data_IF_060957346683
#
_entry.id   IF_060957346683
#
_cell.length_a   1.000
_cell.length_b   1.000
_cell.length_c   1.000
_cell.angle_alpha   90.00
_cell.angle_beta   90.00
_cell.angle_gamma   90.00
#
_symmetry.space_group_name_H-M   'P 1'
#
loop_
_entity.id
_entity.type
_entity.pdbx_description
1 polymer ?
#
# COMPACT_ATOMS: atom_id res chain seq x y z
N UNK A 1 -20.47 -95.24 -102.91
CA UNK A 1 -20.00 -94.75 -101.78
C UNK A 1 -20.96 -94.86 -100.55
N UNK A 2 -20.47 -95.87 -99.30
CA UNK A 2 -20.78 -96.15 -98.15
C UNK A 2 -21.56 -95.02 -96.94
N UNK A 3 -23.01 -95.33 -96.74
CA UNK A 3 -23.19 -94.28 -95.74
C UNK A 3 -22.59 -94.85 -94.50
N UNK A 4 -21.81 -94.14 -93.97
CA UNK A 4 -21.65 -94.35 -92.49
C UNK A 4 -22.70 -94.76 -91.18
N UNK A 5 -23.48 -95.12 -90.97
CA UNK A 5 -24.32 -95.98 -89.83
C UNK A 5 -23.95 -94.97 -89.10
N UNK A 6 -24.59 -94.10 -88.47
CA UNK A 6 -24.12 -93.20 -87.61
C UNK A 6 -24.97 -93.87 -86.64
N UNK A 7 -24.26 -94.72 -85.68
CA UNK A 7 -24.93 -95.29 -84.75
C UNK A 7 -25.02 -94.56 -83.34
N UNK A 8 -25.29 -93.27 -83.19
CA UNK A 8 -26.25 -92.69 -82.11
C UNK A 8 -27.40 -92.23 -82.37
N UNK A 9 -28.19 -92.34 -81.35
CA UNK A 9 -29.57 -91.66 -81.59
C UNK A 9 -29.33 -90.40 -81.21
N UNK A 10 -29.81 -89.08 -82.40
CA UNK A 10 -29.83 -87.83 -81.73
C UNK A 10 -30.31 -88.00 -80.44
N UNK A 11 -29.54 -86.81 -79.28
CA UNK A 11 -29.59 -86.42 -78.09
C UNK A 11 -30.39 -85.70 -77.99
N UNK A 12 -31.49 -86.19 -76.93
CA UNK A 12 -32.70 -84.69 -77.00
C UNK A 12 -32.17 -83.70 -75.69
N UNK A 13 -32.71 -82.78 -76.44
CA UNK A 13 -32.47 -81.26 -76.15
C UNK A 13 -32.69 -81.07 -74.69
N UNK A 14 -34.16 -81.49 -74.51
CA UNK A 14 -34.55 -81.15 -73.22
C UNK A 14 -34.72 -82.59 -72.86
N UNK A 15 -33.99 -83.15 -71.67
CA UNK A 15 -33.41 -84.35 -71.10
C UNK A 15 -34.33 -84.81 -70.03
N UNK A 16 -34.56 -83.71 -68.82
CA UNK A 16 -35.39 -84.15 -68.02
C UNK A 16 -36.28 -83.39 -67.64
N UNK A 17 -37.27 -83.53 -67.04
CA UNK A 17 -38.09 -82.46 -66.32
C UNK A 17 -38.67 -82.72 -64.89
N UNK A 18 -38.22 -82.22 -63.47
CA UNK A 18 -38.69 -82.53 -62.40
C UNK A 18 -39.84 -81.69 -61.86
N UNK A 19 -41.01 -81.97 -61.14
CA UNK A 19 -42.30 -81.64 -60.77
C UNK A 19 -42.13 -81.89 -59.17
N UNK A 20 -42.56 -80.68 -58.17
CA UNK A 20 -42.67 -80.89 -56.92
C UNK A 20 -43.68 -79.36 -56.40
N UNK A 21 -44.34 -80.06 -56.04
CA UNK A 21 -45.45 -79.05 -55.33
C UNK A 21 -46.06 -78.30 -56.45
N UNK A 22 -46.30 -78.39 -58.17
CA UNK A 22 -46.47 -77.48 -58.48
C UNK A 22 -47.98 -77.72 -59.56
N UNK A 23 -48.37 -77.04 -59.33
CA UNK A 23 -50.04 -76.87 -59.66
C UNK A 23 -50.98 -78.50 -59.37
N UNK A 24 -50.79 -79.50 -59.86
CA UNK A 24 -51.19 -80.74 -60.25
C UNK A 24 -50.44 -82.16 -59.47
N UNK A 25 -49.20 -81.28 -59.74
CA UNK A 25 -48.19 -82.57 -59.14
C UNK A 25 -47.76 -82.34 -57.29
N UNK A 26 -48.16 -82.78 -56.56
CA UNK A 26 -47.86 -82.51 -54.83
C UNK A 26 -46.95 -83.40 -54.69
N UNK A 27 -46.26 -84.45 -54.86
CA UNK A 27 -45.03 -85.02 -54.65
C UNK A 27 -44.10 -84.88 -55.53
N UNK A 28 -42.93 -85.37 -55.66
CA UNK A 28 -42.16 -85.15 -56.50
C UNK A 28 -42.16 -85.83 -57.94
N UNK A 29 -41.99 -85.62 -59.05
CA UNK A 29 -42.28 -86.37 -60.69
C UNK A 29 -41.51 -85.91 -61.62
N UNK A 30 -40.65 -87.22 -61.99
CA UNK A 30 -40.00 -86.86 -63.04
C UNK A 30 -40.24 -87.10 -63.84
N UNK A 31 -40.15 -86.25 -65.19
CA UNK A 31 -40.25 -86.72 -66.89
C UNK A 31 -38.80 -86.86 -67.54
N UNK A 32 -38.68 -88.09 -67.76
CA UNK A 32 -37.65 -88.32 -68.94
C UNK A 32 -37.43 -87.86 -70.23
N UNK A 33 -37.34 -87.38 -71.07
CA UNK A 33 -37.58 -87.07 -72.36
C UNK A 33 -36.81 -87.93 -73.30
N UNK A 34 -37.36 -88.77 -74.23
CA UNK A 34 -36.71 -89.10 -75.37
C UNK A 34 -36.20 -88.55 -76.39
N UNK A 35 -35.20 -89.18 -77.71
CA UNK A 35 -35.18 -88.07 -78.89
C UNK A 35 -36.47 -88.62 -79.34
N UNK A 36 -36.80 -87.56 -80.34
CA UNK A 36 -38.30 -87.46 -80.79
C UNK A 36 -39.36 -87.09 -80.29
N UNK A 37 -40.26 -87.82 -80.40
CA UNK A 37 -41.75 -87.43 -80.21
C UNK A 37 -42.17 -87.99 -79.21
N UNK A 38 -42.35 -87.16 -78.17
CA UNK A 38 -43.33 -87.91 -76.44
C UNK A 38 -44.65 -87.45 -76.73
N UNK A 39 -45.44 -88.16 -76.57
CA UNK A 39 -46.92 -88.05 -76.60
C UNK A 39 -47.14 -87.95 -75.01
N UNK A 40 -47.76 -86.97 -74.40
CA UNK A 40 -48.67 -86.81 -73.11
C UNK A 40 -49.95 -87.02 -73.44
N UNK A 41 -50.30 -88.50 -72.57
CA UNK A 41 -51.96 -88.58 -72.72
C UNK A 41 -52.36 -88.98 -71.48
N UNK A 42 -53.97 -89.09 -71.72
CA UNK A 42 -54.78 -88.41 -69.94
C UNK A 42 -55.97 -88.19 -70.45
N UNK A 43 -56.70 -88.90 -69.46
CA UNK A 43 -58.15 -87.93 -69.50
C UNK A 43 -57.91 -86.37 -69.18
N UNK A 44 -59.13 -85.46 -69.45
CA UNK A 44 -59.69 -84.44 -68.87
C UNK A 44 -59.55 -83.93 -67.32
N UNK A 45 -58.79 -83.10 -67.02
CA UNK A 45 -58.64 -82.85 -65.86
C UNK A 45 -57.31 -83.48 -64.97
N UNK A 46 -56.42 -84.91 -65.64
CA UNK A 46 -54.96 -85.39 -65.66
C UNK A 46 -53.79 -84.62 -65.43
N UNK A 47 -54.23 -82.94 -65.54
CA UNK A 47 -53.12 -82.16 -65.11
C UNK A 47 -51.97 -82.31 -66.55
N UNK A 48 -52.11 -82.68 -67.52
CA UNK A 48 -51.65 -82.51 -68.93
C UNK A 48 -50.88 -81.38 -69.43
N UNK A 49 -51.97 -80.67 -69.43
CA UNK A 49 -51.40 -79.03 -69.52
C UNK A 49 -50.45 -78.33 -68.77
N UNK A 50 -50.56 -78.78 -67.13
CA UNK A 50 -49.44 -78.06 -66.32
C UNK A 50 -48.04 -78.41 -66.71
N UNK A 51 -47.98 -79.47 -67.66
CA UNK A 51 -46.75 -79.88 -68.19
C UNK A 51 -45.65 -78.86 -68.78
N UNK A 52 -46.59 -78.35 -69.93
CA UNK A 52 -46.16 -77.25 -70.67
C UNK A 52 -46.21 -76.10 -69.72
N UNK A 53 -47.16 -75.38 -68.90
CA UNK A 53 -47.29 -74.76 -68.11
C UNK A 53 -45.84 -74.60 -66.66
N UNK A 54 -45.15 -75.55 -66.62
CA UNK A 54 -44.28 -75.91 -65.59
C UNK A 54 -43.29 -75.20 -66.82
N UNK A 55 -43.03 -75.75 -67.86
CA UNK A 55 -41.71 -75.75 -68.64
C UNK A 55 -41.91 -73.96 -69.00
N UNK A 56 -42.73 -73.27 -69.46
CA UNK A 56 -42.41 -71.88 -69.52
C UNK A 56 -42.09 -71.50 -68.20
N UNK A 57 -42.38 -71.81 -67.22
CA UNK A 57 -43.03 -71.04 -65.83
C UNK A 57 -41.45 -71.00 -65.30
N UNK A 58 -40.29 -72.56 -65.22
CA UNK A 58 -39.11 -72.38 -65.10
C UNK A 58 -38.47 -71.66 -66.05
N UNK A 59 -38.58 -71.41 -67.83
CA UNK A 59 -38.00 -70.70 -68.57
C UNK A 59 -38.02 -69.63 -67.87
N UNK A 60 -39.03 -68.52 -67.05
CA UNK A 60 -38.87 -67.57 -66.82
C UNK A 60 -39.98 -66.81 -67.05
N UNK A 61 -41.07 -67.56 -67.79
CA UNK A 61 -42.53 -66.66 -67.89
C UNK A 61 -43.52 -66.04 -66.82
N UNK A 62 -43.62 -64.89 -67.13
CA UNK A 62 -44.21 -63.87 -66.22
C UNK A 62 -45.60 -63.82 -66.15
N UNK A 63 -45.93 -64.07 -67.65
CA UNK A 63 -47.07 -63.45 -67.83
C UNK A 63 -48.63 -64.50 -67.12
N UNK A 64 -49.37 -63.79 -66.18
CA UNK A 64 -50.36 -64.64 -65.77
C UNK A 64 -51.60 -65.34 -66.61
N UNK A 65 -51.50 -64.79 -67.65
CA UNK A 65 -52.59 -65.29 -68.78
C UNK A 65 -51.84 -66.61 -69.55
N UNK A 66 -50.74 -66.57 -69.66
CA UNK A 66 -49.77 -67.71 -69.85
C UNK A 66 -49.70 -68.61 -69.51
N UNK A 67 -49.56 -68.80 -68.17
CA UNK A 67 -49.30 -69.27 -67.42
C UNK A 67 -50.69 -69.89 -66.57
N UNK A 68 -52.23 -69.44 -67.26
CA UNK A 68 -53.44 -69.85 -66.57
C UNK A 68 -53.25 -69.86 -64.98
N UNK A 69 -52.56 -68.86 -64.43
CA UNK A 69 -52.47 -68.35 -63.03
C UNK A 69 -52.43 -67.38 -62.86
N UNK A 70 -53.95 -66.48 -61.82
CA UNK A 70 -53.83 -65.23 -61.71
C UNK A 70 -53.07 -64.51 -60.67
N UNK A 71 -51.96 -65.24 -60.02
CA UNK A 71 -51.44 -64.74 -58.75
C UNK A 71 -49.95 -65.68 -59.18
N UNK A 72 -48.57 -65.46 -58.97
CA UNK A 72 -47.31 -66.39 -58.63
C UNK A 72 -47.78 -67.52 -57.69
N UNK A 73 -48.47 -67.37 -56.57
CA UNK A 73 -48.56 -68.22 -55.60
C UNK A 73 -49.87 -69.45 -56.33
N UNK A 74 -50.59 -69.30 -57.20
CA UNK A 74 -51.36 -70.36 -57.37
C UNK A 74 -50.78 -71.41 -58.28
N UNK A 75 -49.06 -71.16 -58.81
CA UNK A 75 -48.53 -72.12 -59.21
C UNK A 75 -48.59 -73.35 -58.16
N UNK A 76 -48.78 -73.12 -56.78
CA UNK A 76 -48.15 -73.73 -56.05
C UNK A 76 -49.31 -74.94 -55.81
N UNK A 77 -49.36 -76.23 -55.47
CA UNK A 77 -50.32 -77.17 -55.09
C UNK A 77 -51.28 -76.65 -54.17
N UNK A 78 -52.59 -76.63 -54.08
CA UNK A 78 -53.18 -76.03 -53.08
C UNK A 78 -53.91 -76.95 -52.08
N UNK A 79 -54.01 -78.14 -52.42
CA UNK A 79 -54.26 -79.38 -51.70
C UNK A 79 -55.68 -79.59 -52.41
N UNK A 80 -55.27 -81.17 -52.50
CA UNK A 80 -56.22 -82.44 -53.20
C UNK A 80 -56.44 -83.28 -53.23
N UNK A 81 -57.13 -84.43 -53.13
CA UNK A 81 -57.73 -86.27 -53.70
C UNK A 81 -56.87 -86.89 -52.66
N UNK A 82 -56.83 -86.16 -51.11
CA UNK A 82 -55.81 -86.90 -49.77
C UNK A 82 -54.53 -86.02 -49.53
N UNK A 83 -54.27 -85.24 -50.49
CA UNK A 83 -52.74 -84.57 -50.07
C UNK A 83 -53.16 -83.29 -49.44
N UNK A 84 -52.51 -82.90 -48.74
CA UNK A 84 -52.24 -81.64 -47.94
C UNK A 84 -51.43 -80.56 -49.14
N UNK A 85 -51.90 -79.27 -49.26
CA UNK A 85 -51.64 -78.02 -49.44
C UNK A 85 -50.00 -78.23 -49.18
N UNK A 86 -48.76 -77.99 -50.64
CA UNK A 86 -47.67 -77.63 -50.74
C UNK A 86 -47.36 -76.38 -49.72
N UNK A 87 -45.78 -76.07 -49.73
CA UNK A 87 -45.46 -74.53 -49.28
C UNK A 87 -44.76 -74.17 -49.94
N UNK A 88 -44.13 -74.71 -51.35
CA UNK A 88 -43.53 -74.27 -52.09
C UNK A 88 -44.16 -75.32 -53.26
N UNK A 89 -43.54 -74.85 -54.77
CA UNK A 89 -43.60 -75.38 -56.00
C UNK A 89 -41.92 -75.55 -56.22
N UNK A 90 -41.50 -76.54 -57.03
CA UNK A 90 -40.23 -76.35 -57.82
C UNK A 90 -40.25 -76.91 -59.05
N UNK A 91 -39.85 -76.28 -59.68
CA UNK A 91 -39.36 -76.98 -61.22
C UNK A 91 -38.03 -76.86 -61.83
N UNK A 92 -37.56 -78.07 -61.82
CA UNK A 92 -36.02 -77.79 -62.79
C UNK A 92 -36.30 -78.74 -64.21
N UNK A 93 -35.92 -78.06 -65.13
CA UNK A 93 -35.72 -78.13 -66.47
C UNK A 93 -34.08 -78.43 -66.79
N UNK A 94 -33.93 -79.77 -67.50
CA UNK A 94 -32.25 -80.09 -67.85
C UNK A 94 -32.00 -80.50 -69.23
N UNK A 95 -31.48 -79.82 -69.57
CA UNK A 95 -31.25 -79.79 -70.47
C UNK A 95 -29.89 -80.23 -71.28
N UNK A 96 -29.91 -80.98 -72.44
CA UNK A 96 -28.53 -81.48 -73.06
C UNK A 96 -28.07 -80.30 -73.75
N UNK A 97 -26.70 -79.94 -73.59
CA UNK A 97 -25.45 -78.54 -73.97
C UNK A 97 -24.50 -79.10 -74.66
N UNK A 98 -24.57 -80.87 -75.15
CA UNK A 98 -23.47 -81.27 -75.71
C UNK A 98 -22.75 -80.26 -77.10
N UNK A 99 -23.82 -80.31 -78.16
CA UNK A 99 -23.62 -79.01 -79.23
C UNK A 99 -23.85 -77.97 -79.03
N UNK A 100 -23.77 -77.46 -77.63
CA UNK A 100 -22.83 -75.68 -77.34
C UNK A 100 -24.26 -74.43 -77.73
N UNK A 101 -25.33 -75.09 -77.82
CA UNK A 101 -26.78 -74.46 -78.46
C UNK A 101 -26.96 -73.72 -77.35
N UNK A 102 -26.68 -73.36 -75.58
CA UNK A 102 -27.04 -73.02 -75.19
C UNK A 102 -25.57 -72.09 -74.61
N UNK A 103 -25.70 -70.60 -74.27
CA UNK A 103 -24.42 -69.96 -73.79
C UNK A 103 -23.85 -70.50 -72.64
N UNK A 104 -23.71 -71.20 -72.15
CA UNK A 104 -23.16 -72.37 -71.07
C UNK A 104 -22.20 -72.88 -71.22
N UNK A 105 -20.66 -72.94 -70.61
CA UNK A 105 -19.76 -73.56 -70.96
C UNK A 105 -20.07 -75.43 -70.18
N UNK A 106 -21.03 -75.63 -69.89
CA UNK A 106 -21.39 -77.04 -69.33
C UNK A 106 -22.12 -77.70 -70.51
N UNK A 107 -21.87 -78.81 -70.26
CA UNK A 107 -22.43 -79.93 -71.34
C UNK A 107 -23.82 -80.51 -71.25
N UNK A 108 -24.04 -80.25 -69.89
CA UNK A 108 -25.97 -80.36 -69.39
C UNK A 108 -25.92 -78.76 -68.66
N UNK A 109 -27.10 -78.82 -68.93
CA UNK A 109 -27.65 -77.08 -67.98
C UNK A 109 -29.26 -77.53 -66.88
N UNK A 110 -29.22 -77.04 -65.85
CA UNK A 110 -30.19 -77.24 -65.50
C UNK A 110 -31.08 -76.03 -64.91
N UNK A 111 -31.97 -75.71 -65.22
CA UNK A 111 -32.62 -74.21 -64.98
C UNK A 111 -33.92 -74.94 -63.93
N UNK A 112 -33.48 -74.16 -62.21
CA UNK A 112 -34.97 -74.68 -61.35
C UNK A 112 -35.32 -72.81 -60.87
N UNK A 113 -36.59 -73.72 -60.72
CA UNK A 113 -37.57 -72.21 -60.29
C UNK A 113 -38.06 -72.60 -59.23
N UNK A 114 -37.94 -71.85 -57.83
CA UNK A 114 -38.98 -72.24 -57.05
C UNK A 114 -40.01 -70.83 -56.41
N UNK A 115 -40.87 -71.59 -56.19
CA UNK A 115 -41.92 -70.61 -55.37
C UNK A 115 -42.44 -70.54 -54.25
N UNK A 116 -42.49 -70.00 -53.19
CA UNK A 116 -42.93 -69.80 -51.63
C UNK A 116 -44.32 -69.21 -51.96
N UNK A 117 -45.25 -69.59 -50.39
CA UNK A 117 -46.22 -68.96 -50.53
C UNK A 117 -46.30 -67.39 -50.03
N UNK A 118 -45.02 -66.98 -49.58
CA UNK A 118 -44.83 -65.86 -49.27
C UNK A 118 -44.76 -64.99 -50.40
N UNK A 119 -44.40 -65.21 -51.74
CA UNK A 119 -44.32 -64.18 -52.96
C UNK A 119 -42.75 -64.38 -53.13
N UNK A 120 -41.98 -65.30 -52.68
CA UNK A 120 -40.36 -65.15 -52.49
C UNK A 120 -40.60 -65.96 -53.90
N UNK A 121 -39.49 -65.78 -55.36
CA UNK A 121 -39.27 -66.70 -56.19
C UNK A 121 -37.39 -66.53 -56.01
N UNK A 122 -36.90 -67.64 -55.87
CA UNK A 122 -35.37 -68.45 -56.28
C UNK A 122 -35.34 -68.99 -57.56
N UNK A 123 -34.59 -68.41 -58.33
CA UNK A 123 -34.03 -69.40 -59.51
C UNK A 123 -32.22 -69.83 -59.57
N UNK A 124 -32.52 -70.37 -60.36
CA UNK A 124 -30.68 -71.42 -59.31
C UNK A 124 -30.92 -71.50 -61.45
N UNK A 125 -29.25 -71.63 -62.19
CA UNK A 125 -28.87 -72.28 -63.19
C UNK A 125 -27.97 -73.26 -62.68
N UNK A 126 -27.79 -74.75 -62.50
CA UNK A 126 -26.41 -75.40 -62.15
C UNK A 126 -26.68 -75.35 -60.80
N UNK A 127 -27.37 -75.51 -60.17
CA UNK A 127 -27.64 -75.13 -58.81
C UNK A 127 -27.27 -73.63 -57.91
N UNK A 128 -26.50 -73.16 -58.31
CA UNK A 128 -26.10 -71.46 -58.43
C UNK A 128 -27.26 -70.89 -58.43
N UNK A 129 -27.33 -69.91 -57.26
CA UNK A 129 -28.34 -68.73 -56.98
C UNK A 129 -28.30 -68.18 -58.26
N UNK A 130 -29.37 -67.48 -59.28
CA UNK A 130 -29.33 -66.56 -59.92
C UNK A 130 -30.40 -65.58 -59.91
N UNK A 131 -30.35 -64.29 -60.63
CA UNK A 131 -31.04 -63.44 -60.44
C UNK A 131 -32.49 -64.19 -62.12
N UNK A 132 -33.73 -63.66 -61.93
CA UNK A 132 -34.86 -63.98 -63.71
C UNK A 132 -34.27 -63.34 -64.54
N UNK A 133 -33.57 -62.03 -64.60
CA UNK A 133 -32.51 -61.56 -65.75
C UNK A 133 -31.46 -62.96 -66.32
N UNK A 134 -30.62 -62.94 -65.76
CA UNK A 134 -30.05 -64.25 -65.66
C UNK A 134 -30.57 -65.54 -66.71
N UNK A 135 -31.53 -66.29 -65.95
CA UNK A 135 -32.45 -66.99 -66.47
C UNK A 135 -33.39 -66.71 -68.12
N UNK A 136 -33.68 -65.72 -68.19
CA UNK A 136 -33.95 -65.33 -69.08
C UNK A 136 -32.74 -64.78 -70.06
N UNK A 137 -32.17 -64.56 -69.80
CA UNK A 137 -30.60 -64.35 -70.71
C UNK A 137 -30.45 -65.68 -71.62
N UNK A 138 -30.38 -66.41 -70.29
CA UNK A 138 -29.51 -67.81 -71.04
C UNK A 138 -30.61 -68.51 -72.01
N UNK A 139 -32.30 -68.39 -71.33
CA UNK A 139 -32.97 -68.86 -72.17
C UNK A 139 -33.34 -68.03 -73.61
N UNK A 140 -32.50 -67.10 -73.85
CA UNK A 140 -33.31 -66.24 -74.74
C UNK A 140 -33.89 -66.73 -75.97
N UNK A 141 -32.70 -67.91 -76.44
CA UNK A 141 -32.48 -68.30 -77.79
C UNK A 141 -34.32 -69.35 -77.78
N UNK A 142 -34.49 -70.22 -76.67
CA UNK A 142 -35.42 -71.03 -76.62
C UNK A 142 -36.73 -70.66 -76.62
N UNK A 143 -36.64 -69.03 -76.60
CA UNK A 143 -38.05 -68.21 -76.44
C UNK A 143 -39.35 -68.63 -75.61
N UNK A 144 -39.45 -67.45 -74.87
CA UNK A 144 -40.51 -67.75 -74.14
C UNK A 144 -42.34 -67.97 -74.32
N UNK A 145 -42.56 -67.64 -76.13
CA UNK A 145 -43.79 -67.68 -76.36
C UNK A 145 -43.72 -68.85 -77.49
N UNK A 146 -43.10 -69.50 -77.75
CA UNK A 146 -42.73 -69.99 -79.23
C UNK A 146 -42.24 -71.21 -78.91
N UNK A 147 -41.16 -72.20 -78.33
CA UNK A 147 -40.89 -73.21 -77.78
C UNK A 147 -42.34 -73.86 -77.18
N UNK A 148 -43.31 -73.51 -76.62
CA UNK A 148 -44.21 -74.06 -75.87
C UNK A 148 -45.78 -73.15 -76.56
N UNK A 149 -46.22 -74.18 -78.01
CA UNK A 149 -47.41 -73.67 -78.55
C UNK A 149 -49.00 -73.84 -77.32
N UNK A 150 -49.40 -72.76 -76.93
CA UNK A 150 -50.41 -73.31 -76.24
C UNK A 150 -51.87 -73.12 -76.99
N UNK A 151 -53.07 -73.70 -76.08
CA UNK A 151 -54.04 -73.42 -77.22
C UNK A 151 -54.62 -71.89 -77.48
N UNK A 152 -54.93 -71.98 -78.27
CA UNK A 152 -55.70 -70.34 -78.91
C UNK A 152 -54.15 -69.68 -79.64
N UNK A 153 -52.94 -69.73 -79.70
CA UNK A 153 -52.03 -69.33 -79.95
C UNK A 153 -51.56 -68.91 -81.05
N UNK A 154 -51.93 -70.33 -82.40
CA UNK A 154 -52.07 -70.49 -83.50
C UNK A 154 -52.83 -69.01 -84.43
N UNK A 155 -54.59 -69.40 -83.82
CA UNK A 155 -55.43 -68.37 -84.35
C UNK A 155 -54.45 -66.82 -83.65
N UNK A 156 -54.08 -66.47 -82.71
CA UNK A 156 -53.35 -65.54 -82.00
C UNK A 156 -52.58 -64.85 -82.91
N UNK A 157 -51.41 -66.09 -83.34
CA UNK A 157 -50.30 -65.53 -84.35
C UNK A 157 -50.68 -65.07 -85.90
N UNK A 158 -51.79 -65.08 -86.24
CA UNK A 158 -52.08 -65.28 -87.62
C UNK A 158 -53.25 -63.72 -87.38
N UNK A 159 -53.63 -63.52 -86.40
CA UNK A 159 -54.77 -62.32 -86.00
C UNK A 159 -53.68 -61.02 -85.89
N UNK A 160 -52.05 -60.96 -85.51
CA UNK A 160 -51.11 -60.12 -84.76
C UNK A 160 -50.58 -59.52 -86.01
N UNK A 161 -50.90 -57.93 -84.89
CA UNK A 161 -50.53 -56.67 -85.81
C UNK A 161 -48.63 -56.81 -86.34
N UNK A 162 -48.99 -55.71 -87.39
CA UNK A 162 -47.27 -55.94 -88.41
C UNK A 162 -46.24 -56.07 -87.28
N UNK A 163 -46.55 -54.86 -85.83
CA UNK A 163 -45.69 -54.79 -85.20
C UNK A 163 -44.98 -55.78 -83.81
N UNK A 164 -45.87 -56.32 -83.75
CA UNK A 164 -46.30 -57.80 -83.13
C UNK A 164 -45.71 -58.52 -83.77
N UNK A 165 -45.66 -58.85 -84.98
CA UNK A 165 -45.19 -60.19 -85.91
C UNK A 165 -44.13 -59.50 -86.08
N UNK A 166 -43.19 -58.31 -85.86
CA UNK A 166 -42.01 -58.04 -86.65
C UNK A 166 -41.33 -59.09 -85.15
N UNK A 167 -41.68 -58.70 -83.63
CA UNK A 167 -41.22 -59.59 -82.69
C UNK A 167 -41.47 -60.94 -82.72
N UNK A 168 -41.62 -61.47 -83.19
CA UNK A 168 -41.69 -62.92 -84.12
C UNK A 168 -40.75 -63.39 -85.12
N UNK A 169 -40.52 -62.68 -85.52
CA UNK A 169 -39.26 -63.12 -86.67
C UNK A 169 -38.23 -62.65 -85.96
N UNK A 170 -38.35 -61.59 -85.34
CA UNK A 170 -36.79 -61.21 -84.71
C UNK A 170 -36.40 -62.11 -83.78
N UNK A 171 -37.19 -62.72 -83.20
CA UNK A 171 -37.54 -64.22 -82.24
C UNK A 171 -36.53 -65.27 -82.81
N UNK A 172 -37.43 -65.75 -83.93
CA UNK A 172 -37.05 -66.61 -84.98
C UNK A 172 -35.56 -66.25 -85.41
N UNK A 173 -34.86 -65.15 -85.33
CA UNK A 173 -33.67 -65.09 -86.05
C UNK A 173 -32.83 -64.70 -84.68
N UNK A 174 -33.08 -65.10 -83.60
CA UNK A 174 -32.21 -65.24 -82.39
C UNK A 174 -31.68 -63.92 -81.96
N UNK A 175 -32.09 -62.50 -82.37
CA UNK A 175 -32.06 -61.21 -81.44
C UNK A 175 -32.18 -60.71 -80.62
N UNK A 176 -32.71 -61.42 -80.00
CA UNK A 176 -33.81 -61.10 -78.98
C UNK A 176 -32.33 -61.30 -77.30
N UNK A 177 -31.33 -61.79 -77.27
CA UNK A 177 -30.50 -61.66 -76.45
C UNK A 177 -29.47 -60.12 -76.72
N UNK A 178 -29.21 -60.05 -77.72
CA UNK A 178 -28.69 -58.56 -78.13
C UNK A 178 -29.34 -57.43 -78.14
N UNK A 179 -30.86 -57.71 -78.27
CA UNK A 179 -31.49 -56.13 -78.04
C UNK A 179 -31.51 -56.28 -76.48
N UNK A 180 -31.90 -57.53 -75.52
CA UNK A 180 -31.50 -56.90 -74.07
C UNK A 180 -30.43 -56.10 -73.74
N UNK A 181 -29.04 -56.65 -73.98
CA UNK A 181 -27.86 -55.95 -73.89
C UNK A 181 -27.55 -54.71 -74.68
N UNK A 182 -28.25 -54.34 -75.43
CA UNK A 182 -28.69 -52.52 -76.17
C UNK A 182 -29.39 -52.12 -75.37
N UNK A 183 -30.23 -52.24 -74.90
CA UNK A 183 -31.61 -51.49 -73.66
C UNK A 183 -30.97 -51.95 -72.69
N UNK A 184 -30.09 -52.55 -72.13
CA UNK A 184 -28.72 -52.34 -71.02
C UNK A 184 -27.96 -51.12 -70.79
N UNK A 185 -27.23 -51.44 -72.21
CA UNK A 185 -26.24 -50.42 -72.24
C UNK A 185 -26.59 -49.31 -72.49
N UNK A 186 -27.71 -48.81 -72.90
CA UNK A 186 -28.54 -47.40 -73.36
C UNK A 186 -28.53 -46.87 -71.85
N UNK A 187 -29.73 -47.87 -70.91
CA UNK A 187 -29.62 -47.35 -69.56
C UNK A 187 -28.66 -46.95 -68.94
N UNK A 188 -27.56 -47.73 -68.59
CA UNK A 188 -26.24 -47.49 -67.89
C UNK A 188 -25.21 -46.33 -68.40
N UNK A 189 -25.24 -45.65 -69.85
CA UNK A 189 -24.84 -44.78 -70.40
C UNK A 189 -25.77 -43.54 -69.59
N UNK A 190 -27.22 -43.60 -70.27
CA UNK A 190 -27.87 -42.82 -69.57
C UNK A 190 -27.80 -42.22 -67.87
N UNK A 191 -27.54 -43.34 -67.49
CA UNK A 191 -27.20 -43.01 -65.79
C UNK A 191 -25.72 -42.58 -65.78
N UNK A 192 -24.56 -42.42 -66.37
CA UNK A 192 -23.63 -42.47 -66.41
C UNK A 192 -23.28 -40.69 -66.57
N UNK A 193 -24.17 -40.30 -67.84
CA UNK A 193 -24.36 -38.79 -67.74
C UNK A 193 -25.09 -38.04 -67.33
N UNK A 194 -25.89 -38.54 -66.31
CA UNK A 194 -26.74 -37.71 -65.39
C UNK A 194 -25.66 -37.92 -64.01
N UNK A 195 -24.97 -38.68 -64.11
CA UNK A 195 -23.67 -38.68 -62.69
C UNK A 195 -22.54 -37.69 -63.33
N UNK A 196 -22.74 -37.55 -64.36
CA UNK A 196 -21.40 -36.81 -64.69
C UNK A 196 -22.21 -34.85 -64.87
N UNK A 197 -23.72 -35.06 -65.32
CA UNK A 197 -23.58 -33.58 -65.60
C UNK A 197 -23.78 -32.94 -63.52
N UNK A 198 -24.29 -33.90 -62.74
CA UNK A 198 -24.19 -33.87 -61.45
C UNK A 198 -22.88 -32.81 -60.57
N UNK A 199 -21.90 -33.91 -61.32
CA UNK A 199 -20.20 -33.48 -60.91
C UNK A 199 -19.90 -32.28 -61.35
N UNK A 200 -20.50 -32.30 -62.76
CA UNK A 200 -20.17 -30.84 -63.05
C UNK A 200 -20.33 -29.35 -62.12
N UNK A 201 -21.78 -29.64 -61.94
CA UNK A 201 -22.71 -28.61 -61.06
C UNK A 201 -21.98 -28.49 -59.66
N UNK A 202 -21.83 -29.38 -58.87
CA UNK A 202 -20.92 -29.66 -57.89
C UNK A 202 -19.62 -29.00 -57.96
N UNK A 203 -18.95 -29.09 -58.82
CA UNK A 203 -17.61 -28.68 -58.70
C UNK A 203 -17.61 -27.03 -59.64
N UNK A 204 -19.01 -26.84 -60.41
CA UNK A 204 -18.92 -25.21 -60.58
C UNK A 204 -19.07 -24.53 -59.17
N UNK A 205 -20.47 -25.46 -58.31
CA UNK A 205 -20.58 -24.31 -56.92
C UNK A 205 -19.11 -24.38 -56.21
N UNK A 206 -18.53 -25.63 -56.09
CA UNK A 206 -17.38 -25.61 -55.20
C UNK A 206 -16.40 -24.78 -55.28
N UNK A 207 -15.67 -24.58 -56.90
CA UNK A 207 -14.86 -23.83 -56.64
C UNK A 207 -14.41 -22.54 -56.24
N UNK A 208 -15.60 -21.30 -56.50
CA UNK A 208 -15.70 -20.12 -56.09
C UNK A 208 -15.91 -20.21 -54.67
N UNK A 209 -16.43 -21.19 -53.93
CA UNK A 209 -15.85 -21.01 -52.49
C UNK A 209 -15.02 -21.53 -52.07
N UNK A 210 -14.00 -22.43 -52.85
CA UNK A 210 -12.68 -22.89 -52.70
C UNK A 210 -11.95 -21.18 -52.71
N UNK A 211 -12.17 -21.19 -53.95
CA UNK A 211 -11.54 -19.48 -53.89
C UNK A 211 -11.37 -18.74 -52.89
N UNK A 212 -12.73 -18.34 -52.60
CA UNK A 212 -13.30 -17.29 -51.66
C UNK A 212 -12.44 -17.70 -50.04
N UNK A 213 -12.01 -19.22 -49.83
CA UNK A 213 -11.94 -19.47 -48.29
C UNK A 213 -10.30 -19.37 -48.21
N UNK A 214 -9.38 -19.74 -49.67
CA UNK A 214 -8.09 -19.32 -49.95
C UNK A 214 -7.55 -17.93 -50.16
N UNK A 215 -8.26 -17.03 -50.40
CA UNK A 215 -8.20 -15.75 -50.20
C UNK A 215 -8.49 -15.13 -48.51
N UNK A 216 -9.10 -15.77 -47.89
CA UNK A 216 -9.30 -15.80 -46.14
C UNK A 216 -8.24 -16.60 -45.14
N UNK A 217 -7.69 -17.52 -46.06
CA UNK A 217 -6.72 -18.34 -45.35
C UNK A 217 -5.17 -17.64 -45.33
N UNK A 218 -5.49 -16.80 -46.72
CA UNK A 218 -4.05 -15.81 -47.32
C UNK A 218 -3.98 -14.70 -45.72
N UNK A 219 -4.92 -13.74 -46.28
CA UNK A 219 -5.71 -12.97 -45.24
C UNK A 219 -5.30 -13.07 -43.47
N UNK A 220 -5.87 -14.14 -43.33
CA UNK A 220 -5.48 -14.95 -42.07
C UNK A 220 -3.68 -15.42 -41.48
N UNK A 221 -2.83 -15.82 -42.53
CA UNK A 221 -1.95 -16.02 -42.21
C UNK A 221 -0.73 -14.68 -42.45
N UNK A 222 -1.77 -13.07 -43.23
CA UNK A 222 -0.71 -12.12 -43.40
C UNK A 222 -0.82 -11.65 -42.27
N UNK A 223 -2.50 -11.83 -40.99
CA UNK A 223 -2.56 -11.13 -39.67
C UNK A 223 -1.64 -11.75 -38.73
N UNK A 224 -1.52 -12.93 -38.98
CA UNK A 224 -0.75 -13.77 -37.97
C UNK A 224 0.62 -13.15 -37.95
N UNK A 225 1.18 -13.06 -39.10
CA UNK A 225 2.45 -12.60 -39.70
C UNK A 225 2.79 -11.20 -38.68
N UNK A 226 1.86 -10.19 -39.19
CA UNK A 226 1.63 -8.83 -38.40
C UNK A 226 1.57 -8.95 -37.63
N UNK A 227 0.86 -9.60 -36.88
CA UNK A 227 0.39 -9.69 -35.24
C UNK A 227 1.89 -9.95 -34.65
N UNK A 228 2.59 -11.12 -34.92
CA UNK A 228 3.28 -11.71 -34.55
C UNK A 228 4.81 -10.36 -34.15
N UNK A 229 5.23 -9.78 -35.64
CA UNK A 229 5.74 -8.62 -35.90
C UNK A 229 5.63 -7.71 -35.19
N UNK A 230 4.05 -7.26 -34.82
CA UNK A 230 3.94 -6.13 -33.89
C UNK A 230 4.75 -6.67 -32.16
N UNK A 231 3.95 -7.63 -32.12
CA UNK A 231 4.25 -8.23 -30.78
C UNK A 231 5.89 -7.90 -30.29
N UNK A 232 6.66 -8.55 -31.65
CA UNK A 232 7.77 -8.44 -31.10
C UNK A 232 8.55 -7.13 -30.74
N UNK A 233 7.68 -6.28 -31.88
CA UNK A 233 8.52 -4.45 -31.91
C UNK A 233 7.92 -3.99 -30.53
N UNK A 234 6.51 -4.42 -30.27
CA UNK A 234 6.20 -3.55 -28.96
C UNK A 234 7.13 -4.25 -27.45
N UNK A 235 7.20 -5.50 -27.38
CA UNK A 235 8.21 -6.12 -26.27
C UNK A 235 9.60 -5.72 -26.43
N UNK A 236 10.40 -5.34 -27.27
CA UNK A 236 11.58 -4.23 -27.92
C UNK A 236 11.56 -2.99 -27.36
N UNK A 237 9.96 -2.27 -27.74
CA UNK A 237 9.69 -0.76 -27.67
C UNK A 237 9.25 -0.79 -25.54
N UNK A 238 8.64 -1.17 -24.97
CA UNK A 238 8.23 -1.65 -23.84
C UNK A 238 9.83 -2.05 -22.78
N UNK A 239 10.15 -2.63 -23.20
CA UNK A 239 11.48 -3.09 -22.63
C UNK A 239 12.64 -1.85 -22.54
N UNK A 240 12.57 -1.01 -23.70
CA UNK A 240 13.41 0.09 -23.56
C UNK A 240 13.16 1.74 -22.76
N UNK A 241 11.83 1.54 -23.17
CA UNK A 241 10.55 2.64 -21.98
C UNK A 241 11.08 2.15 -20.34
N UNK A 242 10.92 0.78 -19.81
CA UNK A 242 11.08 0.12 -18.68
C UNK A 242 12.67 0.20 -18.39
N UNK A 243 13.53 0.01 -18.99
CA UNK A 243 14.81 0.49 -18.93
C UNK A 243 15.37 1.85 -18.30
N UNK A 244 14.93 2.68 -19.72
CA UNK A 244 14.96 4.32 -19.49
C UNK A 244 14.37 4.57 -17.96
N UNK A 245 13.31 4.22 -17.93
CA UNK A 245 12.75 4.26 -16.30
C UNK A 245 13.65 3.83 -14.96
N UNK A 246 14.01 2.72 -15.14
CA UNK A 246 14.81 2.16 -13.94
C UNK A 246 16.03 2.98 -14.54
N UNK A 247 16.54 3.36 -15.44
CA UNK A 247 18.02 4.43 -15.72
C UNK A 247 17.87 5.82 -14.70
N UNK A 248 16.70 5.93 -14.68
CA UNK A 248 15.99 7.46 -14.23
C UNK A 248 15.83 7.01 -12.97
N UNK A 249 15.42 6.22 -12.83
CA UNK A 249 14.99 5.71 -10.79
C UNK A 249 16.34 5.42 -10.01
N UNK A 250 17.57 5.02 -10.71
CA UNK A 250 19.14 5.05 -10.48
C UNK A 250 19.36 6.23 -9.95
N UNK A 251 19.15 7.28 -11.44
CA UNK A 251 19.35 8.69 -11.26
C UNK A 251 18.87 9.47 -9.72
N UNK A 252 17.84 9.64 -9.95
CA UNK A 252 16.75 10.51 -8.90
C UNK A 252 17.64 9.92 -7.58
N UNK A 253 17.13 8.49 -7.38
CA UNK A 253 17.54 8.09 -6.04
C UNK A 253 19.14 8.00 -5.65
N UNK A 254 20.04 8.26 -6.58
CA UNK A 254 21.47 9.05 -6.47
C UNK A 254 21.79 10.12 -5.92
N UNK A 255 20.76 10.67 -6.54
CA UNK A 255 20.43 12.53 -6.14
C UNK A 255 19.84 12.46 -4.95
N UNK A 256 18.86 11.56 -4.81
CA UNK A 256 18.17 11.83 -3.22
C UNK A 256 18.88 11.48 -1.97
N UNK A 257 19.69 10.57 -2.36
CA UNK A 257 21.11 10.53 -0.83
C UNK A 257 22.12 10.88 -0.61
N UNK A 258 22.49 11.97 -1.91
CA UNK A 258 22.98 12.84 -1.99
C UNK A 258 22.91 14.37 -1.36
N UNK A 259 21.74 14.28 -2.05
CA UNK A 259 20.80 15.71 -0.49
C UNK A 259 20.37 14.83 0.70
N UNK A 260 19.98 13.85 1.05
CA UNK A 260 19.96 13.15 2.34
C UNK A 260 21.52 13.44 3.31
N UNK A 261 22.57 13.19 2.75
CA UNK A 261 23.64 13.60 3.43
C UNK A 261 24.44 15.04 3.03
N UNK A 262 23.95 15.95 2.00
CA UNK A 262 24.20 17.03 2.34
C UNK A 262 23.22 17.83 3.34
N UNK A 263 22.37 17.43 3.41
CA UNK A 263 20.91 18.10 4.78
C UNK A 263 21.62 17.09 5.98
N UNK A 264 21.78 16.27 6.26
CA UNK A 264 22.52 16.35 7.49
C UNK A 264 23.63 16.55 7.91
N UNK A 265 24.56 16.52 6.81
CA UNK A 265 25.63 18.36 7.42
C UNK A 265 25.43 18.86 7.68
N UNK A 266 24.35 19.85 6.95
CA UNK A 266 24.32 21.15 7.08
C UNK A 266 23.54 21.18 8.41
N UNK A 267 23.08 20.13 9.26
CA UNK A 267 22.39 19.80 10.06
C UNK A 267 23.17 19.81 11.14
N UNK A 268 24.20 19.42 11.27
CA UNK A 268 25.18 18.85 11.73
C UNK A 268 26.28 20.65 12.20
N UNK A 269 26.45 21.05 11.16
CA UNK A 269 26.66 22.37 11.20
C UNK A 269 25.67 23.44 11.96
N UNK A 270 24.39 23.52 11.63
CA UNK A 270 23.76 23.94 12.05
C UNK A 270 23.50 23.98 13.73
N UNK A 271 23.46 22.87 14.12
CA UNK A 271 23.52 22.39 16.03
C UNK A 271 25.47 23.19 16.05
N UNK A 272 26.59 23.08 15.76
CA UNK A 272 27.61 23.38 15.66
C UNK A 272 27.43 25.29 16.15
N UNK A 273 26.86 25.92 15.47
CA UNK A 273 26.98 27.42 15.29
C UNK A 273 25.67 27.62 16.21
N UNK A 274 24.82 27.04 16.15
CA UNK A 274 23.85 27.13 17.66
C UNK A 274 24.48 26.76 18.97
N UNK A 275 25.47 25.74 19.32
CA UNK A 275 26.20 25.62 20.30
C UNK A 275 26.99 26.75 20.53
N UNK A 276 27.95 27.25 19.67
CA UNK A 276 28.94 28.11 19.32
C UNK A 276 28.19 29.48 19.72
N UNK A 277 27.14 30.10 19.09
CA UNK A 277 26.52 30.78 19.53
C UNK A 277 25.94 31.16 21.11
N UNK A 278 25.42 29.92 21.57
CA UNK A 278 24.86 30.09 23.13
C UNK A 278 25.86 30.14 23.97
N UNK A 279 26.91 29.75 23.38
CA UNK A 279 28.21 29.23 24.37
C UNK A 279 29.09 31.14 24.43
N UNK A 280 28.80 32.02 23.44
CA UNK A 280 29.20 33.41 23.27
C UNK A 280 28.23 34.17 24.07
N UNK A 281 26.92 33.85 24.02
CA UNK A 281 25.40 34.29 24.72
C UNK A 281 25.88 34.38 26.09
N UNK A 282 26.16 33.43 26.43
CA UNK A 282 26.35 32.85 27.81
C UNK A 282 27.81 33.95 28.76
N UNK A 283 29.15 33.92 27.87
CA UNK A 283 30.02 34.60 27.56
C UNK A 283 29.36 35.86 27.94
N UNK A 284 28.97 36.55 27.11
CA UNK A 284 28.56 37.68 27.26
C UNK A 284 27.86 38.22 28.26
N UNK A 285 26.96 37.22 29.00
CA UNK A 285 26.27 37.78 30.01
C UNK A 285 27.21 37.43 31.33
N UNK A 286 28.26 36.97 31.22
CA UNK A 286 29.17 36.61 32.47
C UNK A 286 29.80 38.33 32.05
N UNK A 287 30.00 38.21 31.01
CA UNK A 287 31.10 39.73 30.79
C UNK A 287 30.03 40.96 30.95
N UNK A 288 29.19 40.87 30.79
CA UNK A 288 27.54 42.03 31.39
C UNK A 288 27.71 41.89 33.21
N UNK A 289 27.62 41.19 33.55
CA UNK A 289 27.29 40.91 34.61
C UNK A 289 28.44 41.15 35.87
N UNK A 290 29.92 41.10 35.16
CA UNK A 290 31.28 41.41 35.81
C UNK A 290 31.35 43.48 35.29
N UNK A 291 30.87 43.64 34.23
CA UNK A 291 30.96 44.88 33.60
C UNK A 291 29.84 45.58 34.90
N UNK A 292 28.84 45.44 34.90
CA UNK A 292 27.93 46.09 36.10
C UNK A 292 27.96 45.76 37.50
N UNK A 293 29.28 44.92 37.99
CA UNK A 293 29.97 44.62 39.51
C UNK A 293 31.00 45.60 39.43
N UNK A 294 31.80 45.93 38.36
CA UNK A 294 32.66 47.26 38.29
C UNK A 294 32.17 48.38 38.33
N UNK A 295 30.91 48.33 37.50
CA UNK A 295 30.57 49.93 37.52
C UNK A 295 30.07 50.02 39.34
N UNK A 296 29.53 49.04 39.69
CA UNK A 296 28.86 49.30 41.08
C UNK A 296 30.03 49.48 42.12
N UNK A 297 31.15 49.20 41.83
CA UNK A 297 32.56 49.20 42.39
C UNK A 297 33.13 50.82 42.27
N UNK A 298 32.99 50.89 40.81
CA UNK A 298 33.28 52.72 40.61
C UNK A 298 32.43 53.85 40.88
N UNK A 299 31.21 53.60 40.73
CA UNK A 299 30.19 54.41 41.29
C UNK A 299 30.50 54.43 43.24
N UNK A 300 30.70 52.88 44.09
CA UNK A 300 31.03 52.87 45.55
C UNK A 300 32.35 53.67 46.15
N UNK A 301 33.39 53.57 44.90
CA UNK A 301 34.91 54.62 45.06
C UNK A 301 34.55 56.06 44.74
N UNK A 302 33.83 56.28 43.83
CA UNK A 302 33.65 57.66 43.41
C UNK A 302 32.64 58.62 44.53
N UNK A 303 31.84 57.58 45.15
CA UNK A 303 30.86 58.42 46.26
C UNK A 303 31.97 58.44 47.82
N UNK A 304 32.48 57.66 47.85
CA UNK A 304 33.95 57.59 48.87
C UNK A 304 35.09 58.26 48.48
N UNK A 305 35.39 58.76 47.68
CA UNK A 305 36.19 59.79 47.09
C UNK A 305 35.59 61.07 47.20
N UNK A 306 34.27 61.68 46.82
CA UNK A 306 33.39 62.58 46.41
C UNK A 306 33.29 62.75 48.86
N UNK A 307 33.10 62.13 49.10
CA UNK A 307 33.01 62.02 50.50
C UNK A 307 34.29 62.56 51.18
N UNK A 308 35.21 61.81 50.74
CA UNK A 308 36.94 62.50 51.77
C UNK A 308 37.19 63.83 50.78
N UNK A 309 36.39 64.39 49.73
CA UNK A 309 36.49 65.07 48.94
C UNK A 309 36.27 66.51 49.82
N UNK A 310 35.10 66.34 49.88
CA UNK A 310 34.43 67.31 50.97
C UNK A 310 34.82 67.55 52.14
N UNK A 311 35.12 66.20 53.37
CA UNK A 311 35.75 66.71 54.20
C UNK A 311 37.07 67.17 54.25
N UNK A 312 37.84 66.67 53.01
CA UNK A 312 39.13 67.70 53.19
C UNK A 312 38.91 68.65 52.72
N UNK A 313 38.24 69.56 52.18
CA UNK A 313 37.59 70.99 52.09
C UNK A 313 36.97 71.55 52.80
N UNK A 314 36.66 70.86 53.91
CA UNK A 314 35.86 71.14 55.35
C UNK A 314 37.40 71.46 56.20
N UNK A 315 38.14 70.40 56.46
CA UNK A 315 39.09 70.80 57.14
C UNK A 315 40.20 72.07 56.44
N UNK A 316 40.28 71.99 55.16
CA UNK A 316 41.08 73.09 54.54
C UNK A 316 40.48 74.51 54.78
N UNK A 317 38.74 74.29 54.86
CA UNK A 317 38.25 75.73 55.30
C UNK A 317 38.62 75.69 56.60
N UNK A 318 38.36 74.96 57.59
CA UNK A 318 38.63 75.37 58.69
C UNK A 318 40.13 75.92 59.23
N UNK A 319 40.86 75.49 58.80
CA UNK A 319 42.35 75.01 58.83
C UNK A 319 42.96 77.23 58.42
N UNK A 320 41.79 77.39 57.27
CA UNK A 320 42.06 78.80 57.13
C UNK A 320 41.26 79.81 57.97
N UNK A 321 40.26 79.63 58.23
CA UNK A 321 39.54 80.30 58.89
C UNK A 321 40.32 80.14 60.66
N UNK A 322 41.22 79.22 60.97
CA UNK A 322 42.19 79.18 61.91
C UNK A 322 43.75 80.07 61.76
N UNK A 323 43.93 79.93 60.89
CA UNK A 323 45.04 80.66 60.36
C UNK A 323 44.50 82.18 60.30
N UNK A 324 43.50 83.03 59.72
CA UNK A 324 43.31 84.15 59.65
C UNK A 324 42.69 84.56 61.42
N UNK A 325 42.39 83.40 62.54
CA UNK A 325 42.23 84.12 63.35
C UNK A 325 43.43 83.72 64.39
N UNK A 326 44.51 83.57 63.82
CA UNK A 326 46.10 83.29 64.20
C UNK A 326 46.69 84.64 63.97
N UNK A 327 46.44 85.14 62.38
CA UNK A 327 46.55 86.35 62.55
C UNK A 327 46.13 87.75 62.74
N UNK A 328 44.94 87.70 63.30
CA UNK A 328 44.00 88.94 64.02
C UNK A 328 44.67 88.60 65.26
N UNK A 329 45.01 87.52 65.67
CA UNK A 329 45.38 87.36 67.33
C UNK A 329 47.18 87.74 67.27
N UNK A 330 48.02 87.94 66.34
CA UNK A 330 49.00 88.48 65.78
C UNK A 330 48.89 90.02 66.16
N UNK A 331 48.66 90.73 65.25
CA UNK A 331 48.11 91.92 65.41
C UNK A 331 47.87 92.43 66.12
N UNK A 332 46.44 92.11 67.39
CA UNK A 332 46.38 92.66 68.22
C UNK A 332 47.89 91.92 69.52
N UNK A 333 48.43 91.19 69.35
CA UNK A 333 49.67 90.95 69.99
C UNK A 333 50.69 92.37 69.51
N UNK A 334 50.74 93.01 68.29
CA UNK A 334 51.35 93.92 67.88
C UNK A 334 50.57 95.18 68.31
N UNK A 335 49.41 95.32 68.60
CA UNK A 335 49.16 96.86 68.89
C UNK A 335 49.18 96.85 70.88
N UNK A 336 49.06 95.73 71.12
CA UNK A 336 49.60 95.57 73.00
C UNK A 336 51.11 95.90 72.96
N UNK A 337 52.10 95.57 72.29
CA UNK A 337 53.56 95.42 72.11
C UNK A 337 53.78 96.99 72.00
N UNK A 338 53.23 98.12 71.28
CA UNK A 338 52.94 99.08 71.16
C UNK A 338 52.83 99.49 72.78
N UNK A 339 51.52 99.60 72.79
CA UNK A 339 51.23 99.80 74.55
C UNK A 339 52.30 99.44 75.43
N UNK A 340 52.86 98.62 75.54
CA UNK A 340 53.52 98.55 76.05
C UNK A 340 54.83 99.06 76.09
N UNK A 341 55.96 99.87 74.89
CA UNK A 341 56.61 100.19 74.88
C UNK A 341 55.99 102.06 74.95
N UNK A 342 54.91 102.76 75.12
CA UNK A 342 54.17 103.69 75.14
C UNK A 342 54.43 104.09 77.01
N UNK A 343 53.89 103.10 77.68
CA UNK A 343 54.14 102.80 78.92
C UNK A 343 54.98 103.08 79.74
N UNK A 344 56.13 102.38 79.26
CA UNK A 344 57.80 102.12 79.70
C UNK A 344 58.47 103.80 79.42
N UNK A 345 58.21 104.50 78.36
CA UNK A 345 58.55 105.59 78.03
C UNK A 345 58.21 106.34 79.30
N UNK A 346 56.62 106.57 79.42
CA UNK A 346 55.90 107.55 80.69
C UNK A 346 56.94 107.29 82.09
N UNK A 347 56.72 105.97 82.50
CA UNK A 347 57.48 105.39 83.64
C UNK A 347 59.08 105.97 83.79
N UNK A 348 59.70 105.67 82.48
CA UNK A 348 61.40 106.71 82.75
C UNK A 348 61.34 108.00 83.13
N UNK A 349 60.33 108.86 82.48
CA UNK A 349 60.43 110.08 82.93
C UNK A 349 59.69 110.60 84.28
N UNK A 350 58.95 109.78 84.65
CA UNK A 350 58.26 109.86 86.33
C UNK A 350 59.51 109.52 87.04
N UNK A 351 60.47 107.89 86.88
CA UNK A 351 61.32 107.77 88.00
C UNK A 351 62.67 108.90 87.73
N UNK A 352 63.07 109.80 86.25
CA UNK A 352 63.87 110.48 86.64
C UNK A 352 63.37 112.04 87.50
N UNK A 353 62.28 112.62 87.75
CA UNK A 353 61.40 113.41 88.46
C UNK A 353 61.42 113.08 89.76
N UNK A 354 61.59 111.52 90.26
CA UNK A 354 61.32 111.06 91.72
C UNK A 354 63.10 111.36 92.06
N UNK A 355 64.17 110.97 91.54
CA UNK A 355 65.62 110.83 92.14
C UNK A 355 65.75 112.40 91.92
N UNK A 356 65.55 113.52 91.54
CA UNK A 356 65.61 114.77 91.81
C UNK A 356 65.44 115.19 93.34
N UNK A 357 64.01 115.00 93.37
CA UNK A 357 63.41 115.01 94.88
C UNK A 357 64.30 114.32 95.88
N UNK A 358 64.47 113.26 95.78
CA UNK A 358 65.36 112.75 97.20
C UNK A 358 66.62 112.98 97.09
N UNK A 359 67.54 113.88 96.70
CA UNK A 359 68.64 114.05 96.34
C UNK A 359 68.72 115.70 97.53
N UNK A 360 67.20 116.61 97.44
CA UNK A 360 66.96 117.72 97.47
C UNK A 360 66.53 117.37 99.66
N UNK A 361 65.61 116.02 99.88
CA UNK A 361 65.38 115.64 101.14
C UNK A 361 66.74 115.39 102.30
N UNK A 362 67.58 114.71 101.60
CA UNK A 362 69.06 114.65 101.96
C UNK A 362 70.04 115.32 102.56
N UNK A 363 70.09 116.58 102.12
CA UNK A 363 70.78 117.80 102.56
C UNK A 363 70.15 118.75 103.30
N UNK A 364 68.73 118.59 103.05
CA UNK A 364 68.06 119.03 104.34
C UNK A 364 68.26 118.51 105.79
N UNK A 365 68.05 116.97 105.53
CA UNK A 365 68.59 116.33 107.23
C UNK A 365 69.67 116.16 107.32
N UNK A 366 70.52 116.50 107.33
CA UNK A 366 72.46 116.90 107.76
C UNK A 366 72.39 118.27 108.07
N UNK A 367 71.75 118.86 108.05
CA UNK A 367 71.68 120.34 109.12
C UNK A 367 70.91 120.06 110.11
N UNK A 368 69.49 118.97 110.31
CA UNK A 368 69.05 118.79 111.50
C UNK A 368 69.60 118.02 112.37
N UNK A 369 70.24 117.07 112.39
CA UNK A 369 71.00 116.26 113.20
C UNK A 369 72.28 117.27 114.08
N UNK A 370 73.07 117.77 113.44
CA UNK A 370 73.91 118.56 114.06
C UNK A 370 73.41 119.72 115.11
N UNK A 371 72.11 120.28 115.09
CA UNK A 371 71.28 120.97 116.46
C UNK A 371 70.97 120.11 116.96
N UNK A 372 70.45 118.62 116.94
CA UNK A 372 70.13 118.18 118.06
C UNK A 372 71.29 117.40 119.02
N UNK A 373 72.35 117.47 118.60
CA UNK A 373 73.23 116.67 119.90
C UNK A 373 73.49 117.70 120.68
N UNK A 374 73.47 119.02 121.30
CA UNK A 374 73.57 119.71 122.09
C UNK A 374 73.06 120.21 123.27
N UNK A 375 71.25 119.42 122.33
CA UNK A 375 70.47 119.79 123.73
C UNK A 375 70.22 118.84 124.71
N UNK A 376 70.76 117.43 124.42
CA UNK A 376 70.95 116.54 125.49
C UNK A 376 71.62 116.09 126.35
N UNK A 377 72.77 116.87 126.27
CA UNK A 377 73.69 117.19 127.79
C UNK A 377 72.76 117.69 129.03
N UNK A 378 71.93 118.65 128.81
CA UNK A 378 71.61 119.32 130.08
C UNK A 378 70.31 118.64 130.91
N UNK A 379 69.37 117.15 130.29
CA UNK A 379 68.37 117.09 131.10
C UNK A 379 68.40 115.85 131.98
N UNK A 380 69.50 114.86 132.19
CA UNK A 380 69.31 113.76 132.75
C UNK A 380 69.88 113.92 134.08
N UNK A 381 69.93 114.92 135.02
CA UNK A 381 70.06 115.18 136.26
C UNK A 381 68.99 115.39 136.73
N UNK A 382 67.63 116.03 136.62
CA UNK A 382 66.53 116.34 137.41
C UNK A 382 65.47 114.77 137.88
N UNK A 383 65.56 113.80 137.31
CA UNK A 383 64.98 112.88 137.53
C UNK A 383 65.08 112.11 138.73
N UNK A 384 65.84 112.12 139.44
CA UNK A 384 66.17 111.46 141.01
C UNK A 384 65.31 112.26 142.20
N UNK A 385 65.18 113.14 141.85
CA UNK A 385 64.56 113.86 142.94
C UNK A 385 62.83 113.33 142.98
N UNK A 386 62.46 113.24 141.92
CA UNK A 386 61.20 112.97 141.80
C UNK A 386 60.22 111.48 142.86
N UNK A 387 61.61 110.69 142.55
CA UNK A 387 60.93 109.19 142.77
C UNK A 387 61.01 108.76 143.99
N UNK A 388 61.22 109.33 145.22
CA UNK A 388 61.39 109.53 146.85
C UNK A 388 59.89 110.25 147.10
N UNK A 389 59.12 110.98 146.36
CA UNK A 389 57.70 111.85 147.18
C UNK A 389 56.95 111.29 146.81
N UNK A 390 56.87 110.13 145.99
CA UNK A 390 55.55 109.17 146.19
C UNK A 390 55.34 107.67 146.79
N UNK A 391 56.69 107.62 147.83
CA UNK A 391 56.63 106.37 148.46
C UNK A 391 56.18 106.59 150.20
N UNK A 392 55.78 108.22 150.80
CA UNK A 392 55.29 108.15 151.78
C UNK A 392 53.74 108.74 152.04
N UNK A 393 53.56 109.26 150.94
CA UNK A 393 52.27 109.71 150.90
C UNK A 393 51.07 108.41 151.17
N UNK A 394 51.63 107.79 151.07
CA UNK A 394 51.19 106.30 151.30
C UNK A 394 50.69 106.00 152.94
N UNK A 395 51.48 106.59 153.58
CA UNK A 395 51.53 106.29 154.77
C UNK A 395 50.37 107.41 155.55
N UNK A 396 50.17 108.65 154.95
CA UNK A 396 49.17 109.87 155.76
C UNK A 396 47.80 109.17 155.64
N UNK A 397 47.08 108.16 154.46
CA UNK A 397 46.18 107.90 154.24
C UNK A 397 45.57 106.89 155.57
N UNK A 398 46.86 105.83 155.88
CA UNK A 398 46.56 104.86 157.93
C UNK A 398 46.20 105.66 158.72
N UNK A 399 46.83 107.19 158.58
CA UNK A 399 46.88 108.36 160.42
C UNK A 399 45.32 108.90 159.87
N UNK A 400 44.88 109.02 159.29
CA UNK A 400 43.72 109.98 158.62
C UNK A 400 42.50 109.26 158.95
N UNK A 401 42.59 107.67 159.12
CA UNK A 401 41.43 106.44 159.41
C UNK A 401 41.85 106.37 161.22
N UNK A 402 42.55 106.72 161.91
CA UNK A 402 42.97 106.32 163.37
C UNK A 402 42.54 108.23 164.11
N UNK A 403 42.84 108.80 163.88
CA UNK A 403 42.65 110.31 164.43
C UNK A 403 40.86 110.67 163.84
N UNK A 404 40.42 110.33 163.43
CA UNK A 404 38.90 110.48 163.11
C UNK A 404 38.34 109.50 164.56
N UNK A 405 39.09 108.80 164.90
CA UNK A 405 38.36 107.97 166.23
C UNK A 405 38.71 108.37 167.59
N UNK A 406 39.74 109.72 167.57
CA UNK A 406 40.04 110.65 168.36
C UNK A 406 38.99 111.91 169.18
N UNK A 407 38.82 112.10 167.62
CA UNK A 407 37.54 113.35 167.82
C UNK A 407 36.52 112.90 168.31
N UNK A 408 35.94 111.52 168.67
CA UNK A 408 35.13 111.07 169.23
C UNK A 408 35.60 110.73 170.50
N UNK A 409 36.69 110.05 171.20
CA UNK A 409 36.77 110.21 172.04
C UNK A 409 36.97 111.41 173.42
N UNK A 410 37.46 112.33 172.55
CA UNK A 410 37.54 113.74 173.85
C UNK A 410 36.50 114.61 173.35
N UNK A 411 35.63 114.68 172.21
CA UNK A 411 34.22 115.04 172.91
C UNK A 411 33.31 114.33 173.89
N UNK A 412 33.98 113.03 174.67
CA UNK A 412 33.38 112.50 176.06
C UNK A 412 34.54 113.20 176.78
N UNK A 413 35.22 114.05 176.88
CA UNK A 413 35.85 114.43 178.26
C UNK A 413 36.04 115.98 178.12
N UNK A 414 35.04 116.84 177.09
CA UNK A 414 34.76 117.89 176.80
C UNK A 414 32.82 117.97 178.02
N UNK A 415 32.85 116.16 177.92
CA UNK A 415 31.57 116.58 178.69
C UNK A 415 32.11 115.72 180.11
N UNK A 416 33.07 115.17 180.41
CA UNK A 416 33.34 114.82 182.11
C UNK A 416 33.81 116.00 182.67
N UNK A 417 34.92 117.22 182.54
CA UNK A 417 35.51 118.20 183.29
C UNK A 417 34.42 119.22 183.27
N UNK A 418 33.57 119.41 182.30
CA UNK A 418 32.32 120.42 182.62
C UNK A 418 31.55 119.88 183.23
N UNK A 419 31.45 118.97 184.12
CA UNK A 419 30.76 118.00 185.16
C UNK A 419 31.52 118.14 186.77
N UNK A 420 32.75 118.42 186.73
CA UNK A 420 33.52 118.72 188.04
C UNK A 420 33.90 120.28 188.23
N UNK A 421 32.91 120.98 187.59
CA UNK A 421 32.51 122.93 187.56
C UNK A 421 31.60 122.90 187.89
N UNK A 422 30.56 121.52 187.67
CA UNK A 422 29.23 121.78 187.87
C UNK A 422 28.68 121.13 189.41
N UNK A 423 29.49 120.08 189.65
CA UNK A 423 29.65 119.92 191.02
C UNK A 423 30.86 120.53 192.28
N UNK A 424 30.65 122.26 192.27
CA UNK A 424 29.55 123.43 192.88
C UNK A 424 30.21 122.21 194.09
N UNK A 425 30.13 123.43 195.09
CA UNK A 425 29.13 125.23 195.61
C UNK A 425 28.10 124.95 195.77
N UNK A 426 27.15 123.41 195.91
CA UNK A 426 25.90 122.90 196.76
C UNK A 426 26.60 122.76 198.07
N UNK A 427 28.14 122.49 198.56
CA UNK A 427 28.10 122.62 200.19
C UNK A 427 29.25 123.45 200.32
N UNK A 428 29.52 124.41 200.23
CA UNK A 428 28.27 125.36 200.94
C UNK A 428 27.66 125.37 201.99
N UNK A 429 28.67 125.98 202.97
CA UNK A 429 28.00 126.81 203.84
C UNK A 429 27.29 126.49 204.96
N UNK A 430 27.79 126.06 205.17
CA UNK A 430 28.20 126.28 206.99
C UNK A 430 30.13 126.27 206.37
#
# INVERSE_FOLDING_TARGET
MTHPAASGQPTPRLSRLDLHGFKSFATRTVFAFEPGITAVVGPNGSGKSNISDAVRWVLGETSSNALRSKRTEDVIFAGGAGKAPTGMAEVTVTFNNEEGWLPSEFTEVTVTRRAFRGGDNQYFINGRRVRLKDVALLTASLGQSYTVVGQGLVDAALSQRADERRGLFEHAADLAGLRLKVAEAERSLNEADANTARLTDLLTELEPRLKTMARAARQAREWQSLRDRLTFLQRGHYRRLLRTAIDRLDETGATMTLNEAAVASLRDTLERIEDERQGARDAAAVARDALAAHDARLHAIQEQARRVGHERDLVRERQSALARRREDMRDTQSGLDEQVVRVEAELAEVTAALVAIVTDVDTARRALDTLQASARAGQAACSDLERQGSDLGRAIGQHESRIGALSQQRALIDQKRQSTLAEVERTARE
#
